data_IF_923775434654
#
_entry.id   IF_923775434654
#
_cell.length_a   1.000
_cell.length_b   1.000
_cell.length_c   1.000
_cell.angle_alpha   90.00
_cell.angle_beta   90.00
_cell.angle_gamma   90.00
#
_symmetry.space_group_name_H-M   'P 1'
#
loop_
_entity.id
_entity.type
_entity.pdbx_description
1 polymer ?
#
# COMPACT_ATOMS: atom_id res chain seq x y z
N UNK A 1 -17.48 -3.99 9.58
CA UNK A 1 -17.91 -5.02 8.61
C UNK A 1 -18.81 -5.15 7.38
N UNK A 2 -19.90 -4.51 7.90
CA UNK A 2 -20.93 -4.35 6.66
C UNK A 2 -20.57 -3.40 6.11
N UNK A 3 -19.46 -2.32 6.48
CA UNK A 3 -18.95 -1.18 5.59
C UNK A 3 -18.54 -1.70 4.25
N UNK A 4 -17.96 -2.95 4.42
CA UNK A 4 -17.29 -3.89 3.10
C UNK A 4 -17.99 -3.76 1.94
N UNK A 5 -19.43 -3.67 1.91
CA UNK A 5 -20.47 -3.81 0.63
C UNK A 5 -19.83 -2.93 -0.46
N UNK A 6 -20.31 -2.14 -0.58
CA UNK A 6 -20.11 -0.43 -1.54
C UNK A 6 -18.76 0.18 -1.12
N UNK A 7 -18.79 0.49 0.36
CA UNK A 7 -17.90 1.30 0.70
C UNK A 7 -16.64 0.58 0.42
N UNK A 8 -16.66 -0.40 0.49
CA UNK A 8 -14.95 -1.16 0.46
C UNK A 8 -14.38 -1.01 -0.92
N UNK A 9 -15.58 -0.67 -1.73
CA UNK A 9 -14.70 -1.08 -3.20
C UNK A 9 -14.07 0.67 -3.28
N UNK A 10 -14.40 1.60 -2.65
CA UNK A 10 -13.72 2.88 -3.24
C UNK A 10 -12.53 3.06 -1.94
N UNK A 11 -12.21 2.38 -1.59
CA UNK A 11 -11.80 2.50 -0.19
C UNK A 11 -9.61 1.92 -0.92
N UNK A 12 -8.65 2.46 -0.56
CA UNK A 12 -7.82 1.73 -0.64
C UNK A 12 -7.00 0.34 0.55
N UNK A 13 -6.68 -0.10 0.27
CA UNK A 13 -6.42 -1.57 0.94
C UNK A 13 -4.90 -1.30 1.14
N UNK A 14 -4.26 -1.64 2.17
CA UNK A 14 -2.80 -2.10 2.29
C UNK A 14 -2.93 -3.55 2.48
N UNK A 15 -1.84 -4.08 1.67
CA UNK A 15 -1.88 -5.63 1.36
C UNK A 15 -0.63 -5.86 2.09
N UNK A 16 -1.07 -7.04 3.39
CA UNK A 16 0.30 -7.00 4.81
C UNK A 16 1.16 -8.29 4.06
N UNK A 17 0.69 -9.21 3.69
CA UNK A 17 1.74 -10.56 3.48
C UNK A 17 1.54 -11.21 2.15
N UNK A 18 1.99 -12.77 2.13
CA UNK A 18 1.64 -13.69 0.99
C UNK A 18 0.28 -13.96 1.20
N UNK A 19 -0.52 -14.32 2.49
CA UNK A 19 -1.63 -14.39 2.11
C UNK A 19 -2.67 -13.15 1.43
N UNK A 20 -2.68 -12.47 2.10
CA UNK A 20 -3.17 -11.19 1.77
C UNK A 20 -2.86 -10.77 0.17
N UNK A 21 -1.74 -10.76 -0.08
CA UNK A 21 -1.55 -11.21 -1.81
C UNK A 21 -1.81 -11.63 -2.33
N UNK A 22 -1.75 -12.93 -1.98
CA UNK A 22 -2.78 -14.21 -2.57
C UNK A 22 -4.20 -13.47 -2.46
N UNK A 23 -5.10 -13.25 -1.56
CA UNK A 23 -6.34 -12.62 -1.61
C UNK A 23 -6.76 -11.51 -2.73
N UNK A 24 -5.57 -10.62 -2.55
CA UNK A 24 -5.65 -9.62 -3.58
C UNK A 24 -5.83 -9.85 -5.17
N UNK A 25 -4.52 -10.80 -5.68
CA UNK A 25 -4.63 -11.48 -6.37
C UNK A 25 -6.04 -12.47 -7.41
N UNK A 26 -6.94 -12.79 -6.48
CA UNK A 26 -7.69 -13.68 -6.52
C UNK A 26 -9.43 -12.26 -6.87
N UNK A 27 -9.22 -11.10 -5.96
CA UNK A 27 -10.02 -9.81 -6.38
C UNK A 27 -9.69 -9.70 -7.31
N UNK A 28 -8.55 -8.97 -8.19
CA UNK A 28 -8.17 -8.30 -8.65
C UNK A 28 -9.07 -9.44 -10.33
N UNK A 29 -8.51 -10.56 -9.94
CA UNK A 29 -9.13 -11.80 -11.34
C UNK A 29 -10.39 -11.43 -11.53
N UNK A 30 -11.14 -11.02 -10.33
CA UNK A 30 -12.79 -11.20 -10.41
C UNK A 30 -13.00 -9.55 -10.68
N UNK A 31 -12.49 -8.88 -10.53
CA UNK A 31 -12.51 -7.58 -10.55
C UNK A 31 -11.38 -6.78 -10.73
N UNK A 32 -10.46 -6.64 -12.13
CA UNK A 32 -9.45 -6.12 -12.63
C UNK A 32 -8.98 -4.61 -12.46
N UNK A 33 -10.50 -3.82 -12.21
CA UNK A 33 -10.34 -2.22 -11.24
C UNK A 33 -9.72 -2.33 -9.61
N UNK A 34 -10.20 -3.51 -9.12
CA UNK A 34 -9.59 -3.49 -7.93
C UNK A 34 -7.82 -3.14 -7.41
N UNK A 35 -7.48 -3.65 -8.64
CA UNK A 35 -6.37 -3.47 -8.51
C UNK A 35 -5.98 -1.32 -8.02
N UNK A 36 -6.33 -1.21 -8.46
CA UNK A 36 -6.25 0.58 -8.13
C UNK A 36 -6.39 0.95 -7.16
N UNK A 37 -6.84 0.46 -6.24
CA UNK A 37 -7.01 0.37 -4.50
C UNK A 37 -6.12 -0.38 -3.61
N UNK A 38 -5.08 -1.01 -4.61
CA UNK A 38 -4.13 -1.67 -3.25
C UNK A 38 -3.05 -1.14 -3.15
N UNK A 39 -2.49 -1.40 -2.09
CA UNK A 39 -0.86 -0.38 -1.67
C UNK A 39 -0.16 -1.09 -0.88
N UNK A 40 0.73 -1.44 -1.20
CA UNK A 40 1.88 -2.44 -1.10
C UNK A 40 2.24 -2.29 0.47
N UNK A 41 2.90 -2.58 1.35
CA UNK A 41 2.92 -2.61 2.46
C UNK A 41 4.53 -3.01 2.39
N UNK A 42 5.11 -4.15 3.33
CA UNK A 42 6.41 -4.80 2.99
C UNK A 42 6.68 -6.07 2.27
N UNK A 43 7.49 -5.98 1.94
CA UNK A 43 8.46 -7.39 1.20
C UNK A 43 8.35 -8.63 2.18
N UNK A 44 7.22 -9.51 2.30
CA UNK A 44 7.16 -10.24 3.08
C UNK A 44 8.43 -11.34 2.41
N UNK A 45 8.77 -12.46 3.92
CA UNK A 45 10.01 -13.25 3.43
C UNK A 45 9.46 -14.35 2.51
N UNK A 46 8.22 -14.47 2.23
CA UNK A 46 7.82 -15.80 1.97
C UNK A 46 7.96 -15.33 0.38
N UNK A 47 8.91 -16.87 -0.06
CA UNK A 47 9.29 -16.89 -1.75
C UNK A 47 8.07 -16.31 -2.53
N UNK A 48 6.84 -16.33 -2.52
CA UNK A 48 6.12 -16.46 -4.04
C UNK A 48 5.59 -15.18 -3.37
N UNK A 49 5.62 -14.53 -2.58
CA UNK A 49 4.94 -13.05 -2.45
C UNK A 49 5.40 -11.68 -3.69
N UNK A 50 6.59 -12.15 -3.80
CA UNK A 50 7.47 -10.88 -4.72
C UNK A 50 6.52 -10.91 -6.41
N UNK A 51 6.33 -12.46 -6.36
CA UNK A 51 6.04 -12.91 -7.79
C UNK A 51 4.25 -12.07 -7.85
N UNK A 52 3.57 -12.64 -6.66
CA UNK A 52 2.36 -11.96 -6.12
C UNK A 52 2.12 -10.42 -6.28
N UNK A 53 2.94 -10.22 -6.00
CA UNK A 53 2.83 -8.52 -5.71
C UNK A 53 3.35 -7.64 -7.31
N UNK A 54 4.24 -8.53 -8.03
CA UNK A 54 4.58 -8.32 -9.12
C UNK A 54 3.55 -8.36 -10.04
N UNK A 55 2.61 -9.45 -10.31
CA UNK A 55 1.44 -9.84 -11.03
C UNK A 55 0.88 -9.04 -10.96
N UNK A 56 0.07 -8.58 -9.30
CA UNK A 56 -1.06 -7.41 -9.42
C UNK A 56 -0.71 -6.29 -9.69
N UNK A 57 0.99 -6.06 -9.69
CA UNK A 57 1.65 -4.31 -10.13
C UNK A 57 1.51 -3.76 -8.97
N UNK A 58 1.36 -3.64 -7.55
CA UNK A 58 1.56 -3.41 -6.25
C UNK A 58 2.95 -3.04 -5.93
N UNK A 59 3.75 -2.14 -5.65
CA UNK A 59 5.22 -2.03 -5.08
C UNK A 59 4.54 -1.86 -3.76
N UNK A 60 6.27 -2.75 -3.24
CA UNK A 60 6.07 -3.06 -1.55
C UNK A 60 7.46 -2.01 -1.19
N UNK A 61 6.77 -0.93 -0.25
CA UNK A 61 7.84 0.27 0.13
C UNK A 61 8.54 0.29 1.34
N UNK A 62 8.25 -1.36 1.85
CA UNK A 62 9.11 -1.82 3.19
C UNK A 62 9.72 -2.90 3.34
N UNK A 63 10.87 -3.07 3.44
CA UNK A 63 11.62 -4.39 3.26
C UNK A 63 11.89 -4.49 5.08
N UNK A 64 11.61 -5.22 5.76
CA UNK A 64 12.20 -5.09 7.34
C UNK A 64 12.71 -6.73 7.46
N UNK A 65 12.49 -7.59 6.20
CA UNK A 65 12.60 -9.35 6.68
C UNK A 65 11.47 -9.75 7.45
N UNK A 66 10.65 -9.03 7.21
CA UNK A 66 9.13 -9.91 8.42
C UNK A 66 8.52 -11.06 8.11
N UNK A 67 9.01 -12.12 8.63
CA UNK A 67 8.33 -13.41 8.26
C UNK A 67 6.76 -13.69 8.67
N UNK A 68 6.42 -12.61 9.94
CA UNK A 68 4.98 -12.61 10.17
C UNK A 68 3.75 -12.19 9.75
N UNK A 69 2.95 -12.83 10.03
CA UNK A 69 1.54 -12.47 9.51
C UNK A 69 0.67 -11.44 10.11
N UNK A 70 -1.02 -11.70 10.06
CA UNK A 70 -1.43 -11.46 10.99
C UNK A 70 -1.22 -10.01 11.31
N UNK A 71 -1.11 -8.95 10.10
CA UNK A 71 -1.54 -7.70 9.78
C UNK A 71 -0.21 -7.17 10.23
N UNK A 72 0.98 -7.47 10.42
CA UNK A 72 2.00 -6.36 10.93
C UNK A 72 2.70 -5.60 10.19
N UNK A 73 3.12 -5.84 9.09
CA UNK A 73 3.68 -5.32 7.81
C UNK A 73 2.95 -3.93 7.48
N UNK A 74 0.92 -4.33 7.48
CA UNK A 74 0.51 -3.01 7.02
C UNK A 74 0.44 -2.29 8.37
N UNK A 75 0.02 -2.15 9.58
CA UNK A 75 0.27 -1.73 10.82
C UNK A 75 1.42 -1.10 10.83
N UNK A 76 2.71 -1.29 10.55
CA UNK A 76 3.95 -0.68 10.34
C UNK A 76 4.06 0.33 9.50
N UNK A 77 2.87 0.13 8.20
CA UNK A 77 2.92 0.75 7.22
C UNK A 77 2.13 1.83 7.33
N UNK A 78 1.14 1.92 8.28
CA UNK A 78 0.00 3.32 8.70
C UNK A 78 0.45 4.48 8.67
N UNK A 79 1.38 4.38 10.22
CA UNK A 79 2.20 5.69 9.97
C UNK A 79 2.89 6.36 9.03
N UNK A 80 3.69 5.50 7.91
CA UNK A 80 4.25 5.97 6.70
C UNK A 80 3.35 6.68 6.09
N UNK A 81 2.17 6.17 5.47
CA UNK A 81 0.99 6.14 5.09
C UNK A 81 0.29 7.88 5.15
N UNK A 82 0.24 7.65 6.78
CA UNK A 82 -0.59 8.81 7.71
C UNK A 82 0.73 10.41 6.71
N UNK A 83 2.18 9.73 6.90
CA UNK A 83 3.27 11.05 6.98
C UNK A 83 3.33 11.41 5.76
N UNK A 84 2.69 9.86 4.59
CA UNK A 84 2.96 10.62 2.96
C UNK A 84 1.76 11.77 2.81
N UNK A 85 0.74 11.63 3.26
CA UNK A 85 -0.92 12.30 3.32
C UNK A 85 -0.63 13.28 3.49
N UNK A 86 0.02 14.14 5.10
CA UNK A 86 0.73 14.98 5.47
C UNK A 86 1.29 16.00 5.25
N UNK A 87 2.33 15.17 4.04
CA UNK A 87 3.79 16.18 3.13
C UNK A 87 2.52 16.67 2.18
N UNK A 88 1.72 15.98 1.72
CA UNK A 88 1.11 16.33 0.83
C UNK A 88 -0.25 17.37 0.70
N UNK A 89 -0.94 17.61 2.18
CA UNK A 89 -1.88 18.43 2.33
C UNK A 89 -1.27 19.73 3.05
N UNK A 90 0.41 19.32 4.14
CA UNK A 90 0.29 20.20 4.58
C UNK A 90 1.92 21.02 4.54
N UNK A 91 2.87 20.27 3.62
CA UNK A 91 4.19 20.89 2.83
C UNK A 91 4.09 21.91 1.87
N UNK A 92 4.64 22.96 2.61
CA UNK A 92 3.96 23.79 1.13
C UNK A 92 5.51 23.75 -0.03
N UNK A 93 5.24 23.92 -1.44
CA UNK A 93 6.07 23.88 -2.21
C UNK A 93 6.91 25.05 -2.44
N UNK A 94 8.21 24.85 -2.93
CA UNK A 94 9.21 25.67 -3.12
C UNK A 94 8.59 27.15 -3.72
N UNK A 95 8.04 27.67 -4.29
CA UNK A 95 7.22 28.54 -4.96
C UNK A 95 6.03 29.23 -3.67
N UNK A 96 5.41 28.49 -3.10
CA UNK A 96 4.59 28.31 -1.85
C UNK A 96 5.67 29.55 -0.99
N UNK A 97 6.72 29.04 -0.94
CA UNK A 97 7.38 29.82 0.55
C UNK A 97 8.28 30.49 -0.40
N UNK A 98 8.19 31.20 -1.47
CA UNK A 98 8.97 32.03 -1.73
C UNK A 98 10.66 32.33 -1.36
N UNK A 99 10.97 30.73 -1.61
CA UNK A 99 12.08 30.58 -1.78
C UNK A 99 13.12 29.98 -2.59
N UNK A 100 14.02 31.09 -3.37
CA UNK A 100 15.10 30.56 -4.61
C UNK A 100 15.90 29.43 -4.29
N UNK A 101 15.96 28.27 -4.95
CA UNK A 101 16.63 27.06 -4.71
C UNK A 101 18.34 27.15 -5.94
N UNK A 102 18.82 27.28 -5.27
CA UNK A 102 20.15 27.56 -5.99
C UNK A 102 20.61 26.43 -6.94
N UNK A 103 21.33 26.57 -8.06
CA UNK A 103 21.44 25.47 -8.73
C UNK A 103 22.67 25.17 -9.23
#
# INVERSE_FOLDING_TARGET
LRSRGLGDVYKRQVIDGFIAGAAAAIAQGIRPEAAQYFIGSHNSAEPGHKLIMDHIGVTMYMDLGLCLGEGTGAALFFPLLDAATRVLSEMKTLPELDITVPR
#
